data_IF_489605774259
#
_entry.id   IF_489605774259
#
_cell.length_a   1.000
_cell.length_b   1.000
_cell.length_c   1.000
_cell.angle_alpha   90.00
_cell.angle_beta   90.00
_cell.angle_gamma   90.00
#
_symmetry.space_group_name_H-M   'P 1'
#
loop_
_entity.id
_entity.type
_entity.pdbx_description
1 polymer ?
#
# COMPACT_ATOMS: atom_id res chain seq x y z
N UNK A 1 10.56 -20.99 -24.85
CA UNK A 1 10.92 -19.19 -24.70
C UNK A 1 11.02 -19.49 -22.61
N UNK A 2 12.22 -19.17 -22.64
CA UNK A 2 11.88 -19.09 -20.79
C UNK A 2 12.20 -17.83 -20.53
N UNK A 3 10.62 -16.51 -19.95
CA UNK A 3 11.00 -15.69 -19.69
C UNK A 3 12.32 -15.10 -18.69
N UNK A 4 13.08 -14.61 -18.99
CA UNK A 4 14.55 -13.67 -18.20
C UNK A 4 13.66 -13.34 -17.45
N UNK A 5 13.50 -13.72 -15.59
CA UNK A 5 12.96 -13.03 -14.79
C UNK A 5 14.22 -12.16 -14.24
N UNK A 6 14.29 -10.84 -14.88
CA UNK A 6 15.41 -9.90 -14.05
C UNK A 6 15.51 -10.02 -12.86
N UNK A 7 15.94 -10.56 -11.92
CA UNK A 7 16.51 -11.04 -10.78
C UNK A 7 17.13 -9.70 -10.59
N UNK A 8 16.24 -8.46 -9.67
CA UNK A 8 16.98 -7.14 -9.13
C UNK A 8 17.46 -7.65 -7.83
N UNK A 9 19.45 -7.21 -8.13
CA UNK A 9 20.03 -7.42 -7.28
C UNK A 9 20.01 -6.52 -6.33
N UNK A 10 18.46 -6.62 -5.32
CA UNK A 10 18.19 -5.57 -4.53
C UNK A 10 19.29 -4.95 -3.58
N UNK A 11 20.33 -5.95 -3.46
CA UNK A 11 21.64 -4.84 -1.86
C UNK A 11 22.51 -3.95 -2.97
N UNK A 12 22.87 -4.32 -4.79
CA UNK A 12 23.65 -3.29 -5.17
C UNK A 12 22.88 -1.75 -5.29
N UNK A 13 21.45 -2.30 -5.19
CA UNK A 13 20.69 -0.52 -5.14
C UNK A 13 20.84 -0.05 -3.68
N UNK A 14 20.39 -0.82 -2.92
CA UNK A 14 20.44 -0.71 -1.57
C UNK A 14 21.33 0.33 -0.91
N UNK A 15 22.67 -0.12 -1.38
CA UNK A 15 24.09 0.70 -1.11
C UNK A 15 24.01 2.11 -1.98
N UNK A 16 23.66 2.07 -3.53
CA UNK A 16 23.88 3.16 -4.11
C UNK A 16 22.98 4.38 -3.89
N UNK A 17 21.84 3.89 -2.68
CA UNK A 17 20.75 4.97 -2.35
C UNK A 17 21.30 5.21 -0.78
N UNK A 18 22.17 4.74 -0.30
CA UNK A 18 22.47 4.56 1.22
C UNK A 18 22.13 4.08 1.97
N UNK A 19 21.70 2.83 2.00
CA UNK A 19 20.73 1.49 3.02
C UNK A 19 21.98 0.90 3.24
N UNK A 20 23.14 0.89 3.95
CA UNK A 20 24.09 -0.35 4.16
C UNK A 20 23.70 -0.74 5.36
N UNK A 21 23.32 -0.28 6.41
CA UNK A 21 23.29 -1.00 7.57
C UNK A 21 21.82 -1.85 7.67
N UNK A 22 21.84 -2.69 8.99
CA UNK A 22 20.69 -3.88 9.16
C UNK A 22 20.84 -3.87 10.83
N UNK A 23 19.60 -3.94 11.60
CA UNK A 23 19.59 -3.96 12.83
C UNK A 23 20.08 -5.75 13.27
N UNK A 24 20.08 -6.69 12.53
CA UNK A 24 20.46 -7.99 12.15
C UNK A 24 21.95 -8.30 11.39
N UNK A 25 22.58 -7.99 11.47
CA UNK A 25 23.72 -8.06 10.79
C UNK A 25 24.41 -9.12 10.84
N UNK A 26 24.09 -9.88 11.77
CA UNK A 26 24.66 -11.67 12.24
C UNK A 26 23.71 -12.50 11.95
N UNK A 27 22.88 -12.58 10.93
CA UNK A 27 21.42 -13.49 10.78
C UNK A 27 21.62 -13.81 9.55
N UNK A 28 22.15 -15.18 9.18
CA UNK A 28 22.06 -15.40 7.91
C UNK A 28 21.06 -14.98 6.55
N UNK A 29 21.35 -14.21 5.80
CA UNK A 29 20.38 -13.43 4.80
C UNK A 29 19.70 -15.39 4.22
N UNK A 30 18.79 -14.79 3.23
CA UNK A 30 17.74 -15.57 2.34
C UNK A 30 17.16 -15.27 1.71
N UNK A 31 16.89 -15.53 0.20
CA UNK A 31 16.13 -15.05 -0.73
C UNK A 31 14.73 -15.62 -0.64
N UNK A 32 13.66 -14.26 -0.82
CA UNK A 32 12.40 -14.53 -1.09
C UNK A 32 12.01 -13.54 -2.22
N UNK A 33 10.39 -14.58 -2.59
CA UNK A 33 10.00 -13.85 -3.62
C UNK A 33 8.81 -13.48 -3.21
N UNK A 34 9.00 -11.37 -3.11
CA UNK A 34 7.71 -10.64 -2.96
C UNK A 34 6.99 -10.11 -3.71
N UNK A 35 5.77 -10.07 -3.39
CA UNK A 35 4.58 -8.93 -4.51
C UNK A 35 4.28 -10.26 -5.85
N UNK A 36 4.64 -11.35 -5.17
CA UNK A 36 4.37 -12.49 -6.46
C UNK A 36 2.58 -12.38 -7.32
N UNK A 37 2.22 -11.99 -6.74
CA UNK A 37 0.21 -11.44 -6.65
C UNK A 37 -0.19 -10.43 -6.16
N UNK A 38 -0.55 -9.16 -5.98
CA UNK A 38 -1.53 -8.18 -5.78
C UNK A 38 -1.91 -8.25 -4.90
N UNK A 39 -2.60 -9.70 -4.16
CA UNK A 39 -3.43 -9.88 -2.78
C UNK A 39 -1.99 -10.10 -1.76
N UNK A 40 -0.92 -10.20 -2.13
CA UNK A 40 0.34 -10.85 -1.29
C UNK A 40 1.01 -9.84 -0.33
N UNK A 41 0.35 -8.54 -1.10
CA UNK A 41 0.90 -7.34 -0.15
C UNK A 41 -0.13 -6.09 -0.12
N UNK A 42 -0.89 -6.12 0.86
CA UNK A 42 -1.97 -4.97 1.09
C UNK A 42 -1.52 -4.10 1.99
N UNK A 43 -1.93 -2.76 2.20
CA UNK A 43 -1.53 -1.33 2.83
C UNK A 43 -3.20 -0.86 3.07
N UNK A 44 -2.79 -0.67 4.38
CA UNK A 44 -4.36 0.08 4.91
C UNK A 44 -3.49 1.46 5.49
N UNK A 45 -3.87 2.93 4.97
CA UNK A 45 -3.63 3.83 5.64
C UNK A 45 -4.27 4.05 7.31
N UNK A 46 -3.45 4.56 7.84
CA UNK A 46 -3.84 5.11 9.39
C UNK A 46 -3.74 6.46 9.72
N UNK A 47 -4.99 7.07 9.70
CA UNK A 47 -5.38 8.66 9.64
C UNK A 47 -4.30 9.47 10.85
N UNK A 48 -4.56 10.68 11.09
CA UNK A 48 -4.09 11.33 12.05
C UNK A 48 -4.50 10.73 13.84
N UNK A 49 -5.91 10.57 13.75
CA UNK A 49 -6.82 10.15 14.90
C UNK A 49 -6.52 8.68 15.01
N UNK A 50 -5.51 7.89 14.46
CA UNK A 50 -5.15 6.59 14.52
C UNK A 50 -6.07 5.51 14.22
N UNK A 51 -7.49 5.95 13.44
CA UNK A 51 -8.00 5.20 12.15
C UNK A 51 -7.86 4.52 11.79
N UNK A 52 -8.08 3.65 11.30
CA UNK A 52 -7.35 2.58 9.82
C UNK A 52 -8.56 2.41 8.89
N UNK A 53 -8.32 2.88 7.26
CA UNK A 53 -8.59 3.25 6.68
C UNK A 53 -9.17 1.78 5.99
N UNK A 54 -10.22 1.64 5.78
CA UNK A 54 -10.62 0.39 5.41
C UNK A 54 -12.08 0.73 4.48
N UNK A 55 -12.38 -0.02 3.21
CA UNK A 55 -13.01 -0.37 2.78
C UNK A 55 -14.76 -0.78 3.51
N UNK A 56 -15.83 -0.17 4.08
CA UNK A 56 -16.68 -0.49 4.85
C UNK A 56 -17.86 -0.54 3.77
N UNK A 57 -18.28 0.19 2.52
CA UNK A 57 -19.19 0.00 2.07
C UNK A 57 -18.65 0.45 0.51
N UNK A 58 -19.63 -0.41 -0.18
CA UNK A 58 -19.72 0.00 -1.89
C UNK A 58 -20.70 0.65 -2.57
N UNK A 59 -22.11 1.08 -2.14
CA UNK A 59 -23.65 1.59 -2.48
C UNK A 59 -22.67 3.13 -2.72
N UNK A 60 -23.37 3.69 -3.69
CA UNK A 60 -23.13 4.75 -4.03
C UNK A 60 -23.98 6.20 -2.71
N UNK A 61 -23.46 7.15 -2.48
CA UNK A 61 -24.81 7.54 -1.04
C UNK A 61 -25.95 8.27 -1.78
N UNK A 62 -26.91 8.69 -1.20
CA UNK A 62 -28.28 9.03 -1.73
C UNK A 62 -27.72 10.37 -2.26
N UNK A 63 -28.37 11.15 -3.62
CA UNK A 63 -28.21 11.94 -4.02
C UNK A 63 -28.65 13.22 -2.59
N UNK A 64 -27.93 14.34 -3.08
CA UNK A 64 -28.35 15.28 -2.02
C UNK A 64 -29.72 15.53 -2.07
N UNK A 65 -30.39 15.95 -0.94
CA UNK A 65 -31.38 16.74 -0.99
C UNK A 65 -31.91 17.94 -1.59
N UNK A 66 -32.71 18.20 -2.61
CA UNK A 66 -32.68 19.97 -2.81
C UNK A 66 -33.06 20.61 -1.81
N UNK A 67 -32.76 21.77 -1.14
CA UNK A 67 -33.03 22.82 -0.05
C UNK A 67 -34.84 23.10 -0.81
N UNK A 68 -35.20 22.44 0.45
CA UNK A 68 -36.88 22.68 0.39
C UNK A 68 -36.98 24.05 0.07
N UNK A 69 -37.93 25.02 -0.98
CA UNK A 69 -38.31 26.28 -1.18
C UNK A 69 -38.90 26.95 -0.05
N UNK A 70 -38.47 27.70 0.51
CA UNK A 70 -38.55 28.73 1.49
C UNK A 70 -39.90 29.27 1.07
N UNK A 71 -41.26 28.77 2.04
CA UNK A 71 -42.18 29.35 1.66
C UNK A 71 -42.04 30.71 1.23
N UNK A 72 -42.81 31.18 0.54
CA UNK A 72 -43.17 32.78 -0.02
C UNK A 72 -43.93 33.44 1.04
N UNK A 73 -43.36 34.44 1.25
CA UNK A 73 -44.10 35.61 2.08
C UNK A 73 -45.42 35.91 2.23
#
# INVERSE_FOLDING_TARGET
MAAEVRRSNGTRLDASLGITERIAPSMTAWTGDMRKRYTDFQVYEINKDGSVLHLKETRLPPPPKEPTPLPLP
#
